data_IF_085912924185
#
_entry.id   IF_085912924185
#
_cell.length_a   1.000
_cell.length_b   1.000
_cell.length_c   1.000
_cell.angle_alpha   90.00
_cell.angle_beta   90.00
_cell.angle_gamma   90.00
#
_symmetry.space_group_name_H-M   'P 1'
#
loop_
_entity.id
_entity.type
_entity.pdbx_description
1 polymer ?
#
# COMPACT_ATOMS: atom_id res chain seq x y z
N UNK A 1 -14.70 -3.36 -17.93
CA UNK A 1 -15.48 -1.87 -17.25
C UNK A 1 -15.59 -0.51 -18.14
N UNK A 2 -16.34 0.34 -17.78
CA UNK A 2 -16.61 1.20 -19.30
C UNK A 2 -15.37 2.67 -18.73
N UNK A 3 -14.69 2.50 -17.57
CA UNK A 3 -13.22 3.46 -17.55
C UNK A 3 -12.56 2.64 -16.58
N UNK A 4 -11.44 3.16 -16.63
CA UNK A 4 -10.08 2.94 -15.99
C UNK A 4 -10.26 3.07 -14.62
N UNK A 5 -10.68 4.29 -13.85
CA UNK A 5 -11.13 4.33 -12.27
C UNK A 5 -12.11 3.08 -11.69
N UNK A 6 -13.27 2.79 -13.08
CA UNK A 6 -14.47 1.69 -12.76
C UNK A 6 -13.83 0.01 -12.67
N UNK A 7 -12.25 0.17 -13.42
CA UNK A 7 -11.52 -1.39 -13.56
C UNK A 7 -10.79 -1.56 -12.04
N UNK A 8 -10.14 0.04 -11.97
CA UNK A 8 -9.45 -0.12 -10.80
C UNK A 8 -10.36 -0.60 -9.45
N UNK A 9 -11.39 0.07 -9.14
CA UNK A 9 -12.23 -0.26 -8.31
C UNK A 9 -12.89 -1.39 -8.38
N UNK A 10 -12.96 -2.18 -9.20
CA UNK A 10 -13.13 -3.71 -9.24
C UNK A 10 -12.63 -4.33 -9.09
N UNK A 11 -10.83 -4.14 -9.54
CA UNK A 11 -10.20 -5.02 -9.42
C UNK A 11 -9.65 -4.87 -7.43
N UNK A 12 -9.97 -3.99 -6.69
CA UNK A 12 -9.63 -3.73 -5.25
C UNK A 12 -10.77 -4.49 -4.86
N UNK A 13 -11.89 -4.28 -5.02
CA UNK A 13 -13.16 -5.27 -4.19
C UNK A 13 -12.90 -6.36 -4.91
N UNK A 14 -12.95 -7.33 -5.19
CA UNK A 14 -12.38 -8.63 -5.87
C UNK A 14 -10.85 -8.95 -5.40
N UNK A 15 -10.08 -8.07 -4.70
CA UNK A 15 -8.60 -8.52 -4.17
C UNK A 15 -9.55 -8.56 -2.72
N UNK A 16 -10.07 -7.72 -1.96
CA UNK A 16 -10.49 -7.35 -0.49
C UNK A 16 -11.68 -8.67 -0.23
N UNK A 17 -12.54 -8.68 -1.60
CA UNK A 17 -13.42 -10.31 -1.37
C UNK A 17 -12.36 -11.60 -1.08
N UNK A 18 -11.39 -11.77 -2.04
CA UNK A 18 -10.58 -12.86 -2.01
C UNK A 18 -9.85 -13.12 -0.61
N UNK A 19 -9.25 -11.82 -0.34
CA UNK A 19 -8.42 -11.77 1.41
C UNK A 19 -9.76 -12.30 1.88
N UNK A 20 -10.61 -11.90 2.46
CA UNK A 20 -11.56 -11.94 3.28
C UNK A 20 -12.10 -13.35 3.16
N UNK A 21 -12.21 -14.18 2.20
CA UNK A 21 -12.76 -15.26 1.64
C UNK A 21 -11.76 -16.30 2.03
N UNK A 22 -10.25 -16.26 1.65
CA UNK A 22 -9.11 -16.78 1.89
C UNK A 22 -8.94 -16.83 3.08
N UNK A 23 -8.99 -15.70 4.53
CA UNK A 23 -8.95 -15.77 5.50
C UNK A 23 -9.90 -16.99 6.61
N UNK A 24 -10.87 -17.14 5.86
CA UNK A 24 -12.04 -18.20 6.32
C UNK A 24 -13.05 -16.99 7.43
N UNK A 25 -12.77 -15.82 7.32
CA UNK A 25 -14.22 -15.28 7.84
C UNK A 25 -14.83 -14.51 6.98
N UNK A 26 -16.18 -14.03 7.76
CA UNK A 26 -17.37 -13.49 6.93
C UNK A 26 -16.97 -12.04 6.72
N UNK A 27 -17.75 -11.13 6.08
CA UNK A 27 -17.24 -9.73 5.66
C UNK A 27 -17.91 -8.98 6.94
N UNK A 28 -19.00 -9.35 7.64
CA UNK A 28 -19.24 -9.16 8.69
C UNK A 28 -18.68 -8.82 10.01
N UNK A 29 -17.61 -9.64 10.06
CA UNK A 29 -16.66 -10.02 10.86
C UNK A 29 -15.55 -8.99 10.78
N UNK A 30 -15.30 -8.51 9.65
CA UNK A 30 -14.17 -7.12 9.58
C UNK A 30 -14.41 -6.05 10.01
N UNK A 31 -14.20 -5.21 10.76
CA UNK A 31 -14.32 -4.30 11.92
C UNK A 31 -13.82 -2.95 10.81
N UNK A 32 -13.08 -3.27 9.89
CA UNK A 32 -12.38 -1.86 9.38
C UNK A 32 -11.97 -2.28 8.09
N UNK A 33 -12.15 -1.21 6.87
CA UNK A 33 -11.34 -1.59 5.19
C UNK A 33 -10.08 -0.28 5.92
N UNK A 34 -9.06 -0.70 5.67
CA UNK A 34 -7.61 -0.01 5.39
C UNK A 34 -7.31 0.29 4.08
N UNK A 35 -7.56 1.73 3.76
CA UNK A 35 -6.92 1.20 2.01
C UNK A 35 -6.61 2.59 1.24
N UNK A 36 -6.19 2.23 0.19
CA UNK A 36 -5.95 3.61 -0.31
C UNK A 36 -5.09 3.42 -2.14
N UNK A 37 -5.37 4.25 -2.80
CA UNK A 37 -5.21 4.17 -4.75
C UNK A 37 -4.22 5.20 -5.23
N UNK A 38 -4.06 5.47 -5.92
CA UNK A 38 -2.73 6.37 -6.44
C UNK A 38 -3.66 7.37 -7.48
N UNK A 39 -5.16 7.24 -7.23
CA UNK A 39 -6.13 8.43 -7.61
C UNK A 39 -6.34 9.73 -6.55
N UNK A 40 -6.11 10.72 -6.63
CA UNK A 40 -6.46 11.42 -5.27
C UNK A 40 -8.06 11.90 -6.12
N UNK A 41 -8.65 11.77 -4.37
CA UNK A 41 -8.37 12.09 -3.29
C UNK A 41 -8.99 10.05 -2.93
N UNK A 42 -8.08 8.87 -3.17
CA UNK A 42 -8.34 8.03 -3.16
C UNK A 42 -10.13 7.68 -3.25
N UNK A 43 -9.86 7.63 -4.58
CA UNK A 43 -11.68 7.26 -5.39
C UNK A 43 -12.09 5.71 -5.29
N UNK A 44 -10.56 5.34 -5.77
CA UNK A 44 -11.28 4.12 -6.16
C UNK A 44 -11.23 3.02 -4.87
N UNK A 45 -10.42 3.21 -3.98
CA UNK A 45 -10.82 2.45 -2.73
C UNK A 45 -11.63 3.25 -2.03
N UNK A 46 -12.33 4.26 -2.24
CA UNK A 46 -13.50 4.77 -1.12
C UNK A 46 -14.76 4.51 -1.87
N UNK A 47 -14.79 4.02 -3.39
CA UNK A 47 -15.91 3.22 -4.15
C UNK A 47 -15.60 1.75 -3.83
N UNK A 48 -14.50 1.22 -3.80
CA UNK A 48 -15.10 0.14 -3.33
C UNK A 48 -15.26 -0.29 -2.26
N UNK A 49 -14.90 0.38 -1.13
CA UNK A 49 -14.99 0.16 0.39
C UNK A 49 -16.80 -0.12 0.57
N UNK A 50 -17.21 0.89 -0.36
CA UNK A 50 -18.59 0.95 0.27
C UNK A 50 -19.24 0.02 -0.02
N UNK A 51 -19.23 -1.13 -0.69
CA UNK A 51 -20.05 -2.36 -0.82
C UNK A 51 -19.13 -3.35 0.28
N UNK A 52 -18.83 -3.15 1.55
CA UNK A 52 -18.49 -3.75 2.94
C UNK A 52 -19.73 -3.02 3.96
N UNK A 53 -19.82 -3.59 4.71
CA UNK A 53 -20.96 -3.30 6.37
C UNK A 53 -19.87 -3.08 6.88
N UNK A 54 -18.35 -2.33 6.61
CA UNK A 54 -17.67 -2.40 7.97
C UNK A 54 -17.19 -0.72 7.60
N UNK A 55 -16.28 -0.48 9.27
CA UNK A 55 -15.74 0.33 9.10
C UNK A 55 -14.82 1.45 7.91
N UNK A 56 -14.64 2.27 7.39
CA UNK A 56 -12.98 2.63 6.20
C UNK A 56 -12.73 3.86 6.63
N UNK A 57 -10.97 3.75 6.53
CA UNK A 57 -9.92 4.24 6.54
C UNK A 57 -9.21 4.52 5.45
N UNK A 58 -9.51 5.36 4.91
CA UNK A 58 -8.86 5.76 3.82
C UNK A 58 -7.49 6.20 4.17
N UNK A 59 -6.08 6.10 3.46
CA UNK A 59 -5.00 6.14 3.31
C UNK A 59 -4.60 6.90 2.32
N UNK A 60 -3.68 7.96 1.52
CA UNK A 60 -2.95 8.13 0.56
C UNK A 60 -1.42 8.23 0.76
N UNK A 61 0.02 7.74 0.20
CA UNK A 61 0.89 7.63 1.02
C UNK A 61 1.95 6.93 -0.46
N UNK A 62 1.11 7.33 -1.71
CA UNK A 62 1.85 6.26 -2.56
C UNK A 62 2.19 5.22 -2.75
N UNK A 63 3.16 5.12 -3.12
CA UNK A 63 4.20 3.69 -3.03
C UNK A 63 4.22 2.57 -1.37
N UNK A 64 3.85 3.79 -0.75
CA UNK A 64 3.97 3.37 0.96
C UNK A 64 3.04 2.59 1.44
N UNK A 65 1.68 3.44 0.93
CA UNK A 65 0.33 3.05 1.56
C UNK A 65 0.04 1.64 1.62
N UNK A 66 0.59 0.39 1.04
CA UNK A 66 0.18 -0.98 1.67
C UNK A 66 0.82 -1.13 2.98
N UNK A 67 2.12 -0.78 2.92
CA UNK A 67 2.90 -0.59 4.61
C UNK A 67 2.22 0.51 5.91
N UNK A 68 1.66 1.09 4.91
CA UNK A 68 1.00 2.32 5.84
C UNK A 68 -0.38 1.69 6.43
N UNK A 69 -1.22 0.75 5.54
CA UNK A 69 -2.06 0.03 6.30
C UNK A 69 -2.13 -0.78 7.06
N UNK A 70 -1.02 -1.73 7.03
CA UNK A 70 -0.29 -2.57 8.00
C UNK A 70 -0.22 -1.81 9.33
N UNK A 71 0.54 -0.76 9.27
CA UNK A 71 1.13 -0.26 10.55
C UNK A 71 -0.28 0.21 11.26
N UNK A 72 -1.11 0.92 10.70
CA UNK A 72 -2.63 2.02 11.28
C UNK A 72 -3.27 0.47 11.67
N UNK A 73 -3.46 -0.64 10.66
CA UNK A 73 -4.24 -1.62 10.73
C UNK A 73 -3.56 -2.31 12.17
N UNK A 74 -2.68 -2.66 12.41
CA UNK A 74 -1.68 -3.55 13.21
C UNK A 74 -1.84 -2.44 14.64
N UNK A 75 -1.77 -0.84 14.49
CA UNK A 75 -1.98 0.11 15.88
C UNK A 75 -3.14 -0.10 16.63
N UNK A 76 -3.98 -0.28 15.72
CA UNK A 76 -5.73 -0.56 16.10
C UNK A 76 -6.06 -1.66 16.58
N UNK A 77 -5.55 -2.66 16.02
CA UNK A 77 -5.87 -4.22 16.30
C UNK A 77 -5.06 -4.45 18.04
N UNK A 78 -3.60 -4.26 17.88
CA UNK A 78 -2.82 -4.06 19.30
C UNK A 78 -3.38 -3.31 20.27
N UNK A 79 -3.90 -1.90 19.82
CA UNK A 79 -4.57 -1.03 21.03
C UNK A 79 -6.04 -1.46 21.20
N UNK A 80 -6.62 -2.76 20.98
CA UNK A 80 -7.72 -3.16 20.94
C UNK A 80 -8.84 -2.69 20.78
N UNK A 81 -8.73 -1.70 19.56
CA UNK A 81 -9.83 -0.96 18.79
C UNK A 81 -10.93 -1.59 17.92
N UNK A 82 -9.73 -2.34 17.00
CA UNK A 82 -10.69 -3.33 16.89
C UNK A 82 -10.19 -4.74 16.65
N UNK A 83 -10.75 -6.05 15.86
CA UNK A 83 -10.41 -7.38 16.01
C UNK A 83 -9.62 -7.86 14.63
N UNK A 84 -10.49 -7.38 13.51
CA UNK A 84 -10.03 -7.65 12.08
C UNK A 84 -10.26 -6.22 11.44
N UNK A 85 -8.90 -6.21 10.61
CA UNK A 85 -8.64 -5.52 9.26
C UNK A 85 -8.37 -6.30 8.04
N UNK A 86 -8.84 -5.37 6.85
CA UNK A 86 -8.77 -5.22 5.56
C UNK A 86 -7.68 -4.46 5.21
N UNK A 87 -6.70 -4.92 4.93
CA UNK A 87 -5.24 -3.81 4.94
C UNK A 87 -5.50 -3.90 2.91
N UNK A 88 -5.65 -2.84 2.32
CA UNK A 88 -5.96 -3.06 0.68
C UNK A 88 -5.16 -2.15 -0.01
N UNK A 89 -4.25 -2.29 -1.31
CA UNK A 89 -4.11 -0.92 -1.74
C UNK A 89 -4.69 -1.65 -3.42
N UNK A 90 -4.80 -0.57 -4.50
CA UNK A 90 -5.01 -0.67 -6.24
C UNK A 90 -4.16 0.46 -6.76
N UNK A 91 -3.68 0.17 -7.75
CA UNK A 91 -3.01 1.15 -8.50
C UNK A 91 -4.06 1.07 -10.02
N UNK A 92 -4.19 1.64 -11.17
CA UNK A 92 -4.19 1.39 -12.62
C UNK A 92 -3.47 2.57 -13.17
N UNK A 93 -2.89 2.18 -13.98
CA UNK A 93 -1.63 2.90 -14.83
C UNK A 93 -2.43 4.28 -15.71
N UNK A 94 -3.72 4.17 -16.11
CA UNK A 94 -4.18 5.10 -16.93
C UNK A 94 -5.69 6.02 -15.82
N UNK A 95 -5.27 5.35 -14.80
CA UNK A 95 -6.28 6.66 -13.57
C UNK A 95 -5.82 6.95 -12.46
N UNK A 96 -4.10 6.57 -12.30
CA UNK A 96 -3.07 7.22 -11.29
C UNK A 96 -2.77 9.12 -11.51
N UNK A 97 -2.48 9.34 -10.66
CA UNK A 97 -2.16 10.65 -10.10
C UNK A 97 -1.05 11.09 -11.33
N UNK A 98 -0.91 12.17 -12.01
CA UNK A 98 -0.26 12.55 -13.41
C UNK A 98 1.39 11.96 -12.71
N UNK A 99 1.46 12.31 -11.55
CA UNK A 99 3.04 12.56 -11.14
C UNK A 99 3.36 11.19 -10.67
N UNK A 100 2.53 9.93 -10.89
CA UNK A 100 2.85 8.51 -11.20
C UNK A 100 3.42 7.89 -12.12
N UNK A 101 2.70 9.07 -13.58
CA UNK A 101 2.87 8.33 -15.15
C UNK A 101 3.75 9.21 -15.38
N UNK A 102 4.76 9.48 -15.12
CA UNK A 102 5.83 10.56 -15.82
C UNK A 102 6.71 9.21 -16.02
N UNK A 103 7.63 9.55 -17.77
CA UNK A 103 6.46 10.78 -18.74
C UNK A 103 5.31 10.34 -19.55
N UNK A 104 4.93 11.53 -19.76
CA UNK A 104 3.68 11.78 -19.66
C UNK A 104 3.32 10.78 -21.35
N UNK A 105 2.35 9.64 -21.83
CA UNK A 105 1.77 9.61 -23.16
C UNK A 105 2.37 10.29 -24.22
N UNK A 106 1.72 11.80 -24.11
CA UNK A 106 1.81 12.57 -25.33
C UNK A 106 2.86 13.42 -25.18
N UNK A 107 3.33 13.00 -26.81
CA UNK A 107 4.33 13.60 -27.72
C UNK A 107 5.72 13.14 -26.83
N UNK A 108 6.18 11.99 -26.08
CA UNK A 108 7.18 11.70 -25.68
C UNK A 108 7.01 10.06 -25.65
N UNK A 109 8.59 9.72 -25.99
CA UNK A 109 8.96 8.82 -26.50
C UNK A 109 9.36 7.58 -25.11
N UNK A 110 9.19 7.03 -24.37
CA UNK A 110 9.65 6.75 -22.98
C UNK A 110 11.03 5.86 -23.14
N UNK A 111 11.76 6.42 -22.42
CA UNK A 111 12.88 5.75 -22.45
C UNK A 111 12.67 3.94 -21.90
N UNK A 112 13.50 3.27 -22.15
CA UNK A 112 13.68 1.50 -21.85
C UNK A 112 13.31 1.27 -20.47
N UNK A 113 14.10 2.30 -19.68
CA UNK A 113 14.46 2.69 -18.35
C UNK A 113 13.57 2.96 -17.75
N UNK A 114 12.48 3.79 -17.89
CA UNK A 114 10.75 4.17 -17.53
C UNK A 114 10.14 3.11 -17.03
N UNK A 115 10.24 3.44 -15.31
CA UNK A 115 9.27 2.76 -14.71
C UNK A 115 7.58 2.90 -14.86
N UNK A 116 6.82 2.10 -14.61
CA UNK A 116 5.61 1.87 -14.94
C UNK A 116 4.57 1.74 -13.72
N UNK A 117 3.44 2.69 -13.70
CA UNK A 117 2.84 2.45 -12.44
C UNK A 117 1.79 1.33 -12.41
N UNK A 118 2.25 0.16 -11.70
CA UNK A 118 1.36 -1.51 -11.85
C UNK A 118 -0.28 -0.84 -12.03
N UNK A 119 -0.65 -2.13 -12.69
CA UNK A 119 -1.96 -1.90 -12.71
C UNK A 119 -2.75 -3.29 -11.98
N UNK A 120 -3.01 -3.10 -10.94
CA UNK A 120 -3.67 -4.45 -10.09
C UNK A 120 -3.91 -3.63 -8.77
N UNK A 121 -4.36 -4.51 -7.64
CA UNK A 121 -4.63 -4.60 -6.49
C UNK A 121 -4.01 -5.94 -5.42
N UNK A 122 -3.87 -5.82 -4.57
CA UNK A 122 -3.65 -6.35 -3.25
C UNK A 122 -4.46 -6.49 -1.78
N UNK A 123 -4.68 -7.48 -1.53
CA UNK A 123 -5.61 -7.04 0.16
C UNK A 123 -4.70 -8.08 1.03
N UNK A 124 -5.10 -8.18 2.15
CA UNK A 124 -4.37 -9.07 3.31
C UNK A 124 -5.46 -8.60 4.57
N UNK A 125 -5.96 -9.53 5.34
CA UNK A 125 -6.62 -9.26 6.53
C UNK A 125 -5.87 -9.35 7.90
N UNK A 126 -5.63 -8.42 8.49
CA UNK A 126 -5.01 -8.59 10.14
C UNK A 126 -5.82 -8.94 10.91
N UNK A 127 -5.76 -9.87 11.74
CA UNK A 127 -6.63 -10.17 13.02
C UNK A 127 -5.57 -10.60 13.87
N UNK A 128 -6.53 -10.28 15.35
CA UNK A 128 -6.12 -10.61 16.43
C UNK A 128 -6.18 -11.92 16.69
N UNK A 129 -4.63 -12.03 16.87
CA UNK A 129 -4.68 -13.81 16.74
C UNK A 129 -4.64 -14.75 15.57
N UNK A 130 -4.34 -16.00 15.53
CA UNK A 130 -4.73 -16.83 14.51
C UNK A 130 -3.59 -17.75 14.21
N UNK A 131 -3.23 -18.50 13.00
CA UNK A 131 -2.52 -19.20 12.48
C UNK A 131 -2.09 -18.81 11.14
N UNK A 132 -0.68 -18.28 11.07
CA UNK A 132 -0.43 -18.10 9.63
C UNK A 132 1.23 -17.01 9.73
N UNK A 133 1.34 -15.63 8.72
CA UNK A 133 2.13 -14.68 8.89
C UNK A 133 1.79 -13.96 9.96
N UNK A 134 3.18 -13.33 10.93
CA UNK A 134 3.07 -12.22 12.26
C UNK A 134 3.47 -11.14 11.39
N UNK A 135 2.26 -10.14 11.69
CA UNK A 135 3.73 -8.72 11.63
C UNK A 135 3.94 -8.41 13.61
N UNK A 136 5.37 -8.32 13.46
CA UNK A 136 5.93 -8.69 14.61
C UNK A 136 6.33 -6.97 15.06
N UNK A 137 6.94 -6.16 13.75
CA UNK A 137 7.30 -5.23 14.55
C UNK A 137 6.48 -4.01 13.07
N UNK A 138 6.87 -2.47 13.42
CA UNK A 138 6.51 -1.61 12.83
C UNK A 138 7.45 -0.41 13.17
N UNK A 139 8.28 0.20 11.69
CA UNK A 139 8.71 1.19 11.72
C UNK A 139 8.17 2.24 11.10
N UNK A 140 7.88 3.68 11.66
CA UNK A 140 7.27 4.87 11.11
C UNK A 140 8.75 5.56 10.67
N UNK A 141 8.42 5.63 9.40
CA UNK A 141 9.65 6.51 8.51
C UNK A 141 10.07 7.98 9.02
N UNK A 142 10.58 8.59 8.55
CA UNK A 142 10.71 10.15 8.28
C UNK A 142 11.00 11.00 7.12
N UNK A 143 10.52 11.87 6.77
CA UNK A 143 11.41 12.70 5.58
C UNK A 143 12.55 12.88 5.68
N UNK A 144 12.90 11.93 4.39
CA UNK A 144 14.06 12.18 3.89
C UNK A 144 14.54 13.51 2.56
N UNK A 145 14.53 14.53 2.61
CA UNK A 145 15.08 15.08 1.24
C UNK A 145 15.97 15.23 1.21
N UNK A 146 17.22 15.02 -0.26
CA UNK A 146 17.81 15.52 -0.63
C UNK A 146 18.01 16.25 -1.96
N UNK A 147 16.97 16.71 -1.70
CA UNK A 147 16.43 17.86 -3.47
C UNK A 147 16.89 17.26 -4.83
N UNK A 148 16.48 16.14 -4.76
CA UNK A 148 16.61 15.35 -6.41
C UNK A 148 15.08 15.95 -6.85
N UNK A 149 15.34 16.44 -8.20
CA UNK A 149 14.59 17.26 -8.81
C UNK A 149 13.96 16.37 -10.41
N UNK A 150 14.65 15.39 -10.48
CA UNK A 150 14.58 14.97 -11.41
C UNK A 150 13.40 13.82 -11.49
N UNK A 151 12.29 14.28 -12.86
CA UNK A 151 10.85 13.40 -12.41
C UNK A 151 11.41 11.98 -13.24
N UNK A 152 12.60 11.70 -13.67
CA UNK A 152 12.95 10.93 -14.31
C UNK A 152 13.79 9.53 -13.64
N UNK A 153 14.04 10.19 -12.37
CA UNK A 153 14.86 9.54 -11.72
C UNK A 153 14.15 9.61 -9.83
N UNK A 154 13.09 8.74 -9.84
CA UNK A 154 12.40 8.59 -8.38
C UNK A 154 13.35 7.57 -7.65
N UNK A 155 13.90 6.91 -7.98
CA UNK A 155 14.92 6.24 -7.55
C UNK A 155 15.68 6.91 -6.40
N UNK A 156 16.33 7.60 -6.88
CA UNK A 156 17.42 8.79 -6.08
C UNK A 156 17.14 9.27 -4.64
N UNK A 157 15.61 10.09 -5.29
CA UNK A 157 14.14 10.17 -4.37
C UNK A 157 14.13 9.41 -2.95
N UNK A 158 13.61 8.44 -3.50
CA UNK A 158 13.12 7.50 -2.87
C UNK A 158 14.65 6.85 -1.33
N UNK A 159 15.63 6.21 -2.62
CA UNK A 159 16.94 5.41 -1.89
C UNK A 159 16.99 5.85 -0.57
N UNK A 160 17.66 7.30 0.13
CA UNK A 160 17.71 7.77 1.07
C UNK A 160 16.84 7.76 2.01
N UNK A 161 15.39 7.80 1.73
CA UNK A 161 14.18 7.57 2.88
C UNK A 161 14.35 6.13 3.42
N UNK A 162 14.11 4.92 2.35
CA UNK A 162 14.17 3.44 2.58
C UNK A 162 15.49 3.39 3.30
N UNK A 163 16.56 4.11 3.01
CA UNK A 163 17.79 4.14 3.53
C UNK A 163 17.61 4.33 5.32
N UNK A 164 17.62 5.22 5.51
CA UNK A 164 17.14 6.10 6.51
C UNK A 164 16.12 5.19 7.56
N UNK A 165 15.40 4.53 6.77
CA UNK A 165 13.73 3.97 7.43
C UNK A 165 14.20 2.57 8.05
N UNK A 166 15.31 1.56 7.27
CA UNK A 166 15.81 0.41 7.35
C UNK A 166 17.02 0.86 8.41
N UNK A 167 17.88 1.67 8.83
CA UNK A 167 19.15 1.99 9.46
C UNK A 167 17.92 1.76 11.05
N UNK A 168 17.27 3.02 11.13
CA UNK A 168 16.26 3.49 11.99
C UNK A 168 15.44 1.79 12.64
N UNK A 169 14.76 0.75 11.58
CA UNK A 169 14.88 -0.07 12.44
C UNK A 169 15.44 -1.07 13.26
N UNK A 170 16.35 -1.30 12.00
CA UNK A 170 17.51 -2.06 12.70
C UNK A 170 18.04 -1.89 14.35
N UNK A 171 18.29 -0.45 14.40
CA UNK A 171 18.58 0.38 15.65
C UNK A 171 17.73 0.20 16.89
N UNK A 172 16.57 0.26 16.11
CA UNK A 172 15.43 0.34 17.51
C UNK A 172 15.11 -0.97 17.80
N UNK A 173 14.88 -1.75 16.79
CA UNK A 173 14.48 -3.14 16.92
C UNK A 173 15.25 -4.08 17.48
N UNK A 174 16.64 -3.85 17.60
CA UNK A 174 17.66 -4.35 18.07
C UNK A 174 18.04 -5.69 16.57
N UNK A 175 17.19 -5.85 15.37
CA UNK A 175 17.90 -6.63 14.30
C UNK A 175 18.92 -6.29 14.09
N UNK A 176 19.39 -7.61 13.20
CA UNK A 176 20.74 -7.14 11.67
C UNK A 176 19.60 -7.73 10.57
N UNK A 177 20.64 -6.92 9.45
CA UNK A 177 20.22 -7.31 8.13
C UNK A 177 19.81 -8.76 8.13
N UNK A 178 21.18 -10.06 9.00
CA UNK A 178 20.85 -11.30 8.59
C UNK A 178 19.94 -11.91 9.14
N UNK A 179 19.07 -11.09 10.21
CA UNK A 179 18.29 -11.67 10.73
C UNK A 179 17.13 -12.33 9.90
N UNK A 180 16.63 -11.52 8.62
CA UNK A 180 15.91 -11.42 7.59
C UNK A 180 15.93 -12.04 6.72
N UNK A 181 15.23 -13.43 6.26
CA UNK A 181 15.64 -14.14 5.09
C UNK A 181 15.28 -12.95 3.42
N UNK A 182 14.58 -12.23 3.56
CA UNK A 182 14.15 -11.14 2.88
C UNK A 182 14.14 -9.72 3.06
N UNK A 183 14.26 -8.50 2.62
CA UNK A 183 14.17 -7.52 2.66
C UNK A 183 14.10 -6.73 1.04
N UNK A 184 12.30 -6.09 0.69
CA UNK A 184 11.87 -6.09 -0.12
C UNK A 184 11.59 -4.34 -0.12
N UNK A 185 11.55 -3.69 -1.03
CA UNK A 185 11.77 -2.51 -1.13
C UNK A 185 11.01 -2.11 -2.53
N UNK A 186 10.70 -0.67 -2.80
CA UNK A 186 10.37 -0.44 -4.32
C UNK A 186 11.46 -0.38 -5.09
N UNK A 187 11.31 -1.04 -6.82
CA UNK A 187 12.11 -1.15 -7.47
C UNK A 187 12.11 -0.20 -8.63
N UNK A 188 11.78 1.23 -7.62
CA UNK A 188 12.88 2.14 -9.11
C UNK A 188 13.73 2.73 -8.80
#
# INVERSE_FOLDING_TARGET
EKTFEKAECRMLYTAIKNAVGESGKNENEIDAIIAGDLLDQIIASTFAARSFPCGYLGLYNACATFAETLIVGGALIDGGYIRNAVCATSSHFSSAERQYRYPLELGSTRPPQSQWTVTGAGACVLSEGGEGLKLTAATIGRIVDYGVTDANNMGAAMAPSAADCLITHFKESGSMPNDYDLIVSGDL
#
